data_IF_550542953435
#
_entry.id   IF_550542953435
#
_cell.length_a   1.000
_cell.length_b   1.000
_cell.length_c   1.000
_cell.angle_alpha   90.00
_cell.angle_beta   90.00
_cell.angle_gamma   90.00
#
_symmetry.space_group_name_H-M   'P 1'
#
loop_
_entity.id
_entity.type
_entity.pdbx_description
1 polymer ?
#
# COMPACT_ATOMS: atom_id res chain seq x y z
N UNK A 1 -16.79 12.44 -55.56
CA UNK A 1 -17.96 12.27 -55.00
C UNK A 1 -17.22 12.76 -53.22
N UNK A 2 -18.31 13.72 -52.53
CA UNK A 2 -18.01 13.78 -50.94
C UNK A 2 -18.14 12.52 -49.93
N UNK A 3 -16.93 12.00 -50.09
CA UNK A 3 -17.26 10.99 -49.20
C UNK A 3 -17.57 11.58 -47.77
N UNK A 4 -18.89 10.47 -47.36
CA UNK A 4 -19.01 11.16 -46.40
C UNK A 4 -19.13 10.24 -45.01
N UNK A 5 -18.55 10.71 -43.98
CA UNK A 5 -18.30 9.78 -43.14
C UNK A 5 -19.30 9.65 -41.57
N UNK A 6 -20.08 8.52 -41.41
CA UNK A 6 -21.56 8.73 -40.76
C UNK A 6 -20.81 7.62 -39.33
N UNK A 7 -21.03 8.78 -38.43
CA UNK A 7 -21.08 7.92 -37.37
C UNK A 7 -22.08 7.24 -36.49
N UNK A 8 -21.14 5.78 -35.76
CA UNK A 8 -23.03 5.03 -36.01
C UNK A 8 -22.82 5.41 -33.67
N UNK A 9 -23.95 5.78 -33.39
CA UNK A 9 -23.78 5.32 -31.61
C UNK A 9 -24.62 4.53 -31.70
N UNK A 10 -24.69 3.94 -30.05
CA UNK A 10 -24.82 2.02 -29.85
C UNK A 10 -26.03 3.04 -29.64
N UNK A 11 -26.37 4.06 -28.94
CA UNK A 11 -27.86 4.33 -28.39
C UNK A 11 -27.97 5.85 -28.59
N UNK A 12 -28.81 6.68 -28.33
CA UNK A 12 -29.32 7.93 -28.88
C UNK A 12 -29.04 8.32 -27.17
N UNK A 13 -28.27 9.80 -26.63
CA UNK A 13 -28.15 10.61 -25.25
C UNK A 13 -29.71 10.22 -24.45
N UNK A 14 -29.64 9.94 -23.57
CA UNK A 14 -31.28 10.31 -22.89
C UNK A 14 -31.60 10.74 -21.74
N UNK A 15 -32.16 11.68 -21.95
CA UNK A 15 -32.90 12.28 -20.16
C UNK A 15 -33.87 11.44 -19.33
N UNK A 16 -33.67 10.50 -18.63
CA UNK A 16 -34.20 10.08 -17.76
C UNK A 16 -35.24 10.70 -16.49
N UNK A 17 -36.08 11.66 -16.61
CA UNK A 17 -36.82 12.30 -15.61
C UNK A 17 -37.35 11.53 -14.41
N UNK A 18 -37.25 11.18 -13.33
CA UNK A 18 -37.81 10.46 -11.86
C UNK A 18 -38.54 11.67 -11.60
N UNK A 19 -39.50 11.52 -10.29
CA UNK A 19 -40.33 12.05 -9.56
C UNK A 19 -38.85 13.04 -8.35
N UNK A 20 -38.13 12.85 -8.21
CA UNK A 20 -36.94 13.37 -7.19
C UNK A 20 -35.49 13.69 -7.83
N UNK A 21 -35.29 13.72 -9.42
CA UNK A 21 -34.14 13.39 -9.52
C UNK A 21 -33.46 13.40 -11.27
N UNK A 22 -34.15 14.19 -12.29
CA UNK A 22 -33.39 13.82 -13.45
C UNK A 22 -32.15 13.73 -13.44
N UNK A 23 -31.78 12.56 -14.98
CA UNK A 23 -30.41 11.86 -14.70
C UNK A 23 -30.33 11.97 -16.47
N UNK A 24 -28.97 12.54 -16.68
CA UNK A 24 -28.66 12.19 -18.13
C UNK A 24 -27.82 11.87 -18.68
N UNK A 25 -27.80 10.63 -19.60
CA UNK A 25 -26.98 9.78 -19.88
C UNK A 25 -26.44 10.12 -21.56
N UNK A 26 -25.39 10.43 -21.78
CA UNK A 26 -24.50 10.83 -22.96
C UNK A 26 -24.15 9.57 -23.88
N UNK A 27 -24.71 9.41 -25.23
CA UNK A 27 -23.97 8.44 -26.02
C UNK A 27 -22.87 8.97 -26.15
N UNK A 28 -22.08 7.88 -26.37
CA UNK A 28 -20.57 8.09 -26.80
C UNK A 28 -20.21 6.89 -28.04
N UNK A 29 -19.22 7.56 -28.93
CA UNK A 29 -18.74 6.65 -30.07
C UNK A 29 -17.17 6.75 -30.56
N UNK A 30 -16.40 5.83 -30.59
CA UNK A 30 -15.01 5.63 -30.53
C UNK A 30 -14.78 4.77 -31.80
N UNK A 31 -14.08 4.98 -33.09
CA UNK A 31 -13.52 4.32 -34.07
C UNK A 31 -12.44 3.23 -34.10
N UNK A 32 -11.43 3.91 -33.02
CA UNK A 32 -9.94 3.66 -33.18
C UNK A 32 -9.50 3.27 -31.72
N UNK A 33 -10.15 3.81 -30.76
CA UNK A 33 -9.16 3.63 -29.25
C UNK A 33 -10.46 2.74 -28.26
N UNK A 34 -9.73 2.07 -27.41
CA UNK A 34 -10.34 2.16 -25.88
C UNK A 34 -10.43 3.24 -25.57
N UNK A 35 -11.87 2.63 -25.20
CA UNK A 35 -12.49 3.98 -24.69
C UNK A 35 -11.97 5.21 -23.56
N UNK A 36 -12.11 6.44 -23.97
CA UNK A 36 -11.79 7.81 -23.06
C UNK A 36 -13.29 7.28 -21.97
N UNK A 37 -13.11 6.58 -20.96
CA UNK A 37 -14.24 6.30 -19.89
C UNK A 37 -13.84 7.11 -19.08
N UNK A 38 -14.57 8.40 -19.03
CA UNK A 38 -15.21 9.85 -18.42
C UNK A 38 -14.70 9.91 -16.57
N UNK A 39 -14.64 8.61 -16.23
CA UNK A 39 -15.72 8.60 -14.92
C UNK A 39 -15.03 6.60 -14.33
N UNK A 40 -14.35 6.35 -13.32
CA UNK A 40 -14.54 5.27 -12.98
C UNK A 40 -15.79 4.36 -11.97
N UNK A 41 -16.12 5.38 -11.51
CA UNK A 41 -17.09 5.26 -10.53
C UNK A 41 -18.19 6.15 -10.18
N UNK A 42 -19.40 6.17 -10.38
CA UNK A 42 -20.19 7.15 -9.92
C UNK A 42 -21.46 6.75 -9.19
N UNK A 43 -21.54 7.33 -7.42
CA UNK A 43 -22.61 7.15 -7.02
C UNK A 43 -23.31 7.38 -5.27
N UNK A 44 -24.22 7.15 -5.04
CA UNK A 44 -24.05 7.52 -3.46
C UNK A 44 -23.43 6.66 -2.62
N UNK A 45 -22.97 7.03 -1.49
CA UNK A 45 -22.20 6.66 -0.37
C UNK A 45 -23.24 6.28 0.84
N UNK A 46 -24.06 4.78 0.87
CA UNK A 46 -24.68 4.20 1.97
C UNK A 46 -24.59 4.84 3.47
N UNK A 47 -23.21 5.25 3.66
CA UNK A 47 -22.83 5.92 4.68
C UNK A 47 -21.61 7.17 4.96
N UNK A 48 -22.20 8.06 4.23
CA UNK A 48 -21.73 9.03 4.58
C UNK A 48 -20.62 9.96 5.31
N UNK A 49 -21.63 9.80 6.40
CA UNK A 49 -21.13 10.20 7.23
C UNK A 49 -19.62 9.78 8.05
N UNK A 50 -19.51 8.28 7.96
CA UNK A 50 -18.59 7.33 8.68
C UNK A 50 -17.51 7.58 7.16
N UNK A 51 -17.56 7.12 6.01
CA UNK A 51 -16.67 7.69 4.93
C UNK A 51 -16.32 8.99 5.10
N UNK A 52 -16.54 9.67 5.25
CA UNK A 52 -16.38 11.22 5.21
C UNK A 52 -15.50 11.75 6.40
N UNK A 53 -15.71 11.11 8.12
CA UNK A 53 -14.64 10.82 8.90
C UNK A 53 -13.39 10.23 8.76
N UNK A 54 -13.78 8.60 7.88
CA UNK A 54 -12.45 8.15 7.68
C UNK A 54 -11.68 8.68 6.40
N UNK A 55 -11.92 9.47 5.34
CA UNK A 55 -11.38 10.26 4.39
C UNK A 55 -10.47 11.68 5.21
N UNK A 56 -11.48 11.82 6.08
CA UNK A 56 -10.49 13.38 6.62
C UNK A 56 -9.14 12.88 7.75
N UNK A 57 -9.86 11.51 8.16
CA UNK A 57 -8.78 10.67 9.10
C UNK A 57 -7.19 10.34 8.46
N UNK A 58 -7.45 9.98 7.16
CA UNK A 58 -6.77 9.72 6.05
C UNK A 58 -6.06 10.99 5.54
N UNK A 59 -6.68 11.90 5.18
CA UNK A 59 -5.79 13.23 5.05
C UNK A 59 -4.96 13.91 6.28
N UNK A 60 -5.54 13.41 7.38
CA UNK A 60 -4.48 13.67 8.85
C UNK A 60 -3.21 12.88 8.73
N UNK A 61 -3.74 11.98 8.32
CA UNK A 61 -2.20 10.86 8.21
C UNK A 61 -1.16 11.16 7.44
N UNK A 62 -1.63 11.48 5.76
CA UNK A 62 -1.19 12.46 5.01
C UNK A 62 0.05 13.44 5.00
N UNK A 63 -0.57 13.98 5.87
CA UNK A 63 -0.27 15.74 6.70
C UNK A 63 0.59 15.07 7.73
N UNK A 64 0.92 14.04 8.40
CA UNK A 64 1.13 13.79 9.64
C UNK A 64 3.00 13.50 9.25
N UNK A 65 3.62 14.15 10.18
CA UNK A 65 5.26 13.30 10.36
C UNK A 65 5.64 13.06 11.49
N UNK A 66 6.01 12.32 11.39
CA UNK A 66 7.02 11.66 12.77
C UNK A 66 8.46 12.09 13.13
N UNK A 67 9.34 12.29 12.02
CA UNK A 67 11.00 12.16 11.77
C UNK A 67 11.33 13.57 11.34
N UNK A 68 10.50 14.08 10.76
CA UNK A 68 10.86 15.46 10.36
C UNK A 68 10.59 16.72 10.98
N UNK A 69 11.00 17.89 10.88
CA UNK A 69 11.03 19.28 11.59
C UNK A 69 9.57 20.05 10.57
N UNK A 70 8.80 20.59 11.66
CA UNK A 70 7.48 21.32 11.43
C UNK A 70 8.12 22.13 9.74
N UNK A 71 9.01 22.41 9.65
CA UNK A 71 9.70 23.46 8.58
C UNK A 71 9.86 22.87 7.53
N UNK A 72 9.89 21.80 7.48
CA UNK A 72 10.10 20.68 6.23
C UNK A 72 8.67 20.15 5.49
N UNK A 73 7.47 20.62 6.44
CA UNK A 73 6.39 20.42 5.96
C UNK A 73 5.27 20.89 4.96
N UNK A 74 5.99 21.63 3.98
CA UNK A 74 5.42 21.61 2.80
C UNK A 74 5.97 21.00 1.63
N UNK A 75 5.36 19.98 1.11
CA UNK A 75 5.08 19.77 -0.41
C UNK A 75 4.19 18.16 -0.14
N UNK A 76 3.32 18.29 -0.99
CA UNK A 76 2.51 17.04 -1.84
C UNK A 76 1.91 16.27 -0.80
N UNK A 77 -0.13 16.55 -1.15
CA UNK A 77 -1.11 15.35 -0.04
C UNK A 77 -2.09 14.97 -0.83
N UNK A 78 -1.63 13.59 -1.38
CA UNK A 78 -2.14 12.89 -2.25
C UNK A 78 -2.71 11.88 -2.14
N UNK A 79 -3.78 11.56 -1.30
CA UNK A 79 -4.47 9.95 -1.39
C UNK A 79 -4.92 9.81 -3.09
N UNK A 80 -4.13 8.03 -2.88
CA UNK A 80 -4.06 7.50 -3.93
C UNK A 80 -5.81 6.96 -4.18
N UNK A 81 -6.40 7.03 -5.15
CA UNK A 81 -8.24 6.79 -5.30
C UNK A 81 -8.06 5.73 -6.00
N UNK A 82 -8.25 4.34 -5.89
CA UNK A 82 -8.62 3.41 -6.43
C UNK A 82 -10.12 3.18 -6.71
N UNK A 83 -10.82 2.79 -7.98
CA UNK A 83 -12.35 2.19 -8.17
C UNK A 83 -12.53 0.81 -8.93
N UNK A 84 -12.81 -0.02 -8.61
CA UNK A 84 -13.08 -1.61 -9.02
C UNK A 84 -12.93 -2.49 -8.23
N UNK A 85 -13.47 -3.68 -8.34
CA UNK A 85 -13.57 -4.98 -7.69
C UNK A 85 -15.17 -4.32 -7.28
N UNK A 86 -16.26 -3.74 -7.11
CA UNK A 86 -17.70 -3.30 -6.21
C UNK A 86 -16.92 -2.52 -5.08
N UNK A 87 -15.56 -1.78 -5.19
CA UNK A 87 -15.11 -0.89 -3.91
C UNK A 87 -14.20 0.32 -4.28
N UNK A 88 -14.45 0.98 -3.47
CA UNK A 88 -13.33 2.73 -3.51
C UNK A 88 -12.51 2.10 -2.75
N UNK A 89 -11.28 2.46 -2.54
CA UNK A 89 -9.93 2.24 -2.06
C UNK A 89 -9.15 3.92 -2.27
N UNK A 90 -9.05 4.45 -0.96
CA UNK A 90 -8.40 5.50 -0.60
C UNK A 90 -6.97 5.26 0.06
N UNK A 91 -5.98 5.36 -0.24
CA UNK A 91 -4.50 5.41 -0.11
C UNK A 91 -3.53 6.51 0.30
N UNK A 92 -2.68 6.63 1.38
CA UNK A 92 -1.60 7.72 1.93
C UNK A 92 -0.75 7.05 2.24
N UNK A 93 0.14 7.80 2.09
CA UNK A 93 1.58 7.85 3.64
C UNK A 93 1.61 9.23 4.47
N UNK A 94 2.27 9.12 5.54
CA UNK A 94 2.49 10.01 6.06
C UNK A 94 3.63 10.76 5.48
N UNK A 95 3.93 12.27 5.59
CA UNK A 95 5.15 12.40 4.84
C UNK A 95 6.36 11.54 5.20
N UNK A 96 6.87 11.17 6.29
CA UNK A 96 7.88 10.39 6.24
C UNK A 96 7.71 9.39 5.92
N UNK A 97 6.81 8.61 5.18
CA UNK A 97 6.75 7.06 4.57
C UNK A 97 6.10 6.54 6.20
N UNK A 98 6.20 6.82 7.20
CA UNK A 98 6.39 5.68 8.35
C UNK A 98 5.08 4.91 8.87
N UNK A 99 4.19 5.84 8.27
CA UNK A 99 2.47 5.79 8.63
C UNK A 99 1.56 5.27 6.94
N UNK A 100 1.21 4.16 6.78
CA UNK A 100 0.40 3.88 5.66
C UNK A 100 -1.27 3.95 6.33
N UNK A 101 -1.97 4.48 5.73
CA UNK A 101 -3.52 4.66 5.72
C UNK A 101 -4.22 4.53 4.73
N UNK A 102 -5.49 2.97 5.00
CA UNK A 102 -6.31 2.91 3.85
C UNK A 102 -7.75 3.13 4.30
N UNK A 103 -8.54 3.94 3.32
CA UNK A 103 -10.09 3.86 3.51
C UNK A 103 -10.25 2.72 2.57
N UNK A 104 -11.81 1.71 2.91
CA UNK A 104 -11.75 0.67 1.59
C UNK A 104 -13.86 1.03 2.10
N UNK A 105 -13.92 1.49 0.84
CA UNK A 105 -15.56 1.11 1.00
C UNK A 105 -16.19 -0.08 0.21
N UNK A 106 -16.54 -1.12 0.73
CA UNK A 106 -17.33 -2.24 0.42
C UNK A 106 -18.28 -2.06 -0.43
N UNK A 107 -18.76 -3.14 -0.91
CA UNK A 107 -20.26 -3.14 -1.68
C UNK A 107 -21.06 -2.74 -1.15
N UNK A 108 -21.14 -2.78 -0.42
CA UNK A 108 -22.83 -2.57 0.34
C UNK A 108 -22.55 -1.42 1.46
N UNK A 109 -21.14 -0.52 1.21
CA UNK A 109 -20.71 1.06 1.40
C UNK A 109 -21.18 2.39 0.53
N UNK A 110 -21.81 1.57 -1.10
CA UNK A 110 -22.57 2.87 -2.21
C UNK A 110 -23.49 2.10 -2.76
N UNK A 111 -24.35 3.33 -3.19
CA UNK A 111 -25.04 2.66 -4.46
C UNK A 111 -24.68 3.52 -5.55
N UNK A 112 -24.07 2.69 -6.43
CA UNK A 112 -22.99 3.44 -7.39
C UNK A 112 -22.88 2.35 -8.46
N UNK A 113 -22.20 2.95 -9.20
CA UNK A 113 -21.96 2.21 -10.51
C UNK A 113 -20.32 2.22 -11.19
N UNK A 114 -19.57 0.94 -10.65
CA UNK A 114 -18.69 1.17 -11.61
C UNK A 114 -18.30 0.78 -13.05
N UNK A 115 -18.55 2.50 -14.03
CA UNK A 115 -18.01 1.89 -15.57
C UNK A 115 -16.78 1.38 -16.02
N UNK A 116 -15.80 1.58 -15.35
CA UNK A 116 -14.36 0.81 -15.67
C UNK A 116 -13.72 1.01 -13.82
N UNK A 117 -12.59 -0.16 -14.20
CA UNK A 117 -11.71 0.01 -13.16
C UNK A 117 -10.87 1.01 -13.45
N UNK A 118 -10.20 1.83 -12.48
CA UNK A 118 -8.94 2.61 -12.22
C UNK A 118 -8.64 2.91 -11.35
N UNK A 119 -7.40 3.88 -11.21
CA UNK A 119 -6.75 4.63 -10.58
C UNK A 119 -6.33 6.14 -10.48
N UNK A 120 -6.80 6.68 -9.58
CA UNK A 120 -6.16 8.31 -9.58
C UNK A 120 -5.77 8.90 -8.30
N UNK A 121 -5.07 10.02 -8.37
CA UNK A 121 -4.32 10.29 -7.21
C UNK A 121 -4.33 11.82 -7.18
N UNK A 122 -5.16 12.05 -6.27
CA UNK A 122 -5.95 13.79 -5.64
C UNK A 122 -5.84 14.48 -4.68
N UNK A 123 -5.55 15.73 -4.84
CA UNK A 123 -4.87 16.17 -3.10
C UNK A 123 -6.58 16.59 -2.61
N UNK A 124 -6.35 16.45 -1.24
CA UNK A 124 -7.46 16.24 -0.20
C UNK A 124 -7.45 18.10 -0.01
N UNK A 125 -7.58 18.61 -0.40
CA UNK A 125 -7.05 20.50 -0.27
C UNK A 125 -8.38 20.63 0.87
N UNK A 126 -7.86 21.76 1.61
CA UNK A 126 -8.75 22.28 3.05
C UNK A 126 -10.55 22.68 2.10
N UNK A 127 -10.78 23.17 0.91
CA UNK A 127 -11.94 22.74 0.83
C UNK A 127 -12.41 21.38 0.60
N UNK A 128 -12.06 20.15 -0.23
CA UNK A 128 -12.35 18.80 0.26
C UNK A 128 -12.52 18.75 1.73
N UNK A 129 -11.73 19.14 2.51
CA UNK A 129 -11.58 18.31 3.81
C UNK A 129 -12.87 19.51 4.63
N UNK A 130 -13.45 20.68 4.06
CA UNK A 130 -14.16 21.49 4.75
C UNK A 130 -15.44 20.54 4.35
N UNK A 131 -15.72 20.42 3.05
CA UNK A 131 -16.92 19.56 2.82
C UNK A 131 -16.95 18.35 3.48
N UNK A 132 -15.83 17.47 3.57
CA UNK A 132 -15.88 16.17 4.37
C UNK A 132 -16.61 16.64 5.91
N UNK A 133 -16.15 17.61 6.17
CA UNK A 133 -16.20 18.01 7.87
C UNK A 133 -17.77 18.64 7.76
N UNK A 134 -18.20 19.06 7.07
CA UNK A 134 -19.90 19.63 6.71
C UNK A 134 -20.85 18.46 6.97
N UNK A 135 -20.50 17.27 6.41
CA UNK A 135 -21.40 16.12 5.88
C UNK A 135 -21.76 15.58 7.43
N UNK A 136 -22.98 16.00 7.85
CA UNK A 136 -23.86 15.61 9.10
C UNK A 136 -24.31 13.50 8.93
N UNK A 137 -24.42 13.40 9.89
CA UNK A 137 -25.02 11.49 9.77
C UNK A 137 -26.22 11.37 9.12
N UNK A 138 -27.27 11.94 8.83
CA UNK A 138 -28.30 11.67 8.01
C UNK A 138 -28.62 12.14 6.69
N UNK A 139 -27.44 12.76 6.56
CA UNK A 139 -27.17 13.14 5.11
C UNK A 139 -26.36 12.63 3.94
N UNK A 140 -27.42 12.18 2.60
CA UNK A 140 -26.68 12.19 1.29
C UNK A 140 -25.12 12.84 1.07
N UNK A 141 -24.65 11.86 0.71
CA UNK A 141 -23.55 12.03 -0.07
C UNK A 141 -23.08 11.19 -1.30
N UNK A 142 -22.93 12.00 -2.47
CA UNK A 142 -22.36 11.18 -4.05
C UNK A 142 -21.02 11.25 -3.75
N UNK A 143 -20.42 10.59 -4.47
CA UNK A 143 -19.01 10.42 -5.11
C UNK A 143 -18.78 10.29 -6.64
N UNK A 144 -18.05 10.66 -7.17
CA UNK A 144 -17.15 10.37 -8.24
C UNK A 144 -15.85 10.45 -8.64
N UNK A 145 -15.74 8.92 -9.13
CA UNK A 145 -13.72 8.72 -9.27
C UNK A 145 -13.76 8.71 -10.91
N UNK A 146 -12.97 9.03 -11.32
CA UNK A 146 -12.64 9.37 -12.96
C UNK A 146 -11.14 9.76 -13.00
N UNK A 147 -10.32 9.50 -14.39
CA UNK A 147 -9.09 9.27 -14.45
C UNK A 147 -8.16 10.48 -14.32
N UNK A 148 -9.33 11.76 -14.34
CA UNK A 148 -8.25 13.05 -14.33
C UNK A 148 -9.27 14.35 -12.62
N UNK A 149 -10.01 13.32 -11.97
CA UNK A 149 -10.35 14.03 -11.35
C UNK A 149 -11.56 13.24 -9.85
N UNK A 150 -11.45 13.52 -8.89
CA UNK A 150 -12.67 13.16 -7.80
C UNK A 150 -13.65 14.01 -7.36
N UNK A 151 -14.45 13.42 -7.39
CA UNK A 151 -15.56 14.79 -7.00
C UNK A 151 -16.64 14.20 -5.90
N UNK A 152 -17.30 15.34 -5.07
CA UNK A 152 -18.15 15.22 -3.92
C UNK A 152 -18.71 16.03 -3.82
N UNK A 153 -19.94 15.82 -3.80
CA UNK A 153 -21.39 16.40 -3.81
C UNK A 153 -22.30 16.16 -2.96
N UNK A 154 -22.75 17.54 -2.33
CA UNK A 154 -23.39 17.65 -1.48
C UNK A 154 -24.47 18.41 -1.33
N UNK A 155 -25.96 18.80 -0.54
CA UNK A 155 -26.23 19.41 -0.44
C UNK A 155 -26.54 20.99 -2.04
N UNK A 156 -25.95 20.39 -2.91
CA UNK A 156 -26.30 21.16 -3.98
C UNK A 156 -24.50 21.96 -4.14
N UNK A 157 -23.48 21.73 -3.20
CA UNK A 157 -22.40 21.81 -3.39
C UNK A 157 -21.69 20.74 -3.95
N UNK A 158 -20.76 21.49 -5.20
CA UNK A 158 -20.03 20.54 -5.68
C UNK A 158 -18.36 20.68 -5.43
N UNK A 159 -17.57 19.59 -4.70
CA UNK A 159 -16.09 19.93 -4.57
C UNK A 159 -15.78 18.78 -5.94
N UNK A 160 -14.75 18.98 -6.63
CA UNK A 160 -13.71 18.55 -7.28
C UNK A 160 -12.20 18.56 -7.42
N UNK A 161 -11.55 17.49 -6.42
CA UNK A 161 -9.74 17.94 -6.79
C UNK A 161 -9.34 17.01 -8.11
N UNK A 162 -8.75 18.01 -8.14
CA UNK A 162 -8.01 17.43 -10.32
C UNK A 162 -6.81 16.48 -9.87
N UNK A 163 -6.25 15.19 -10.52
CA UNK A 163 -5.18 14.44 -10.29
C UNK A 163 -4.06 15.57 -10.25
N UNK A 164 -3.26 14.74 -9.29
CA UNK A 164 -2.03 15.71 -9.28
C UNK A 164 -0.71 14.64 -9.25
N UNK A 165 0.45 14.93 -9.20
CA UNK A 165 1.60 13.99 -9.51
C UNK A 165 2.04 13.46 -7.97
N UNK A 166 1.86 11.88 -8.21
CA UNK A 166 2.34 11.23 -7.11
C UNK A 166 3.86 11.52 -6.99
N UNK A 167 4.29 11.78 -5.33
CA UNK A 167 5.42 11.56 -4.59
C UNK A 167 6.63 9.69 -5.57
N UNK A 168 7.52 10.05 -5.68
CA UNK A 168 8.41 8.80 -5.33
C UNK A 168 8.51 8.34 -4.88
N UNK A 169 8.62 8.69 -3.36
CA UNK A 169 8.88 8.08 -2.06
C UNK A 169 7.58 7.27 -1.84
N UNK A 170 6.32 7.27 -2.01
CA UNK A 170 5.18 7.17 -1.69
C UNK A 170 4.95 5.44 -2.45
N UNK A 171 5.77 5.39 -3.74
CA UNK A 171 5.88 4.18 -4.88
C UNK A 171 6.95 3.22 -4.22
N UNK A 172 7.78 3.45 -3.50
CA UNK A 172 8.44 2.26 -2.65
C UNK A 172 7.81 1.80 -1.62
N UNK A 173 6.95 2.86 -0.73
CA UNK A 173 6.12 2.12 0.30
C UNK A 173 4.98 1.50 0.21
N UNK A 174 4.81 1.65 -1.27
CA UNK A 174 3.72 0.90 -1.41
C UNK A 174 4.06 -0.75 -1.75
N UNK A 175 5.33 -0.76 -2.11
CA UNK A 175 5.90 -2.10 -2.43
C UNK A 175 6.19 -3.19 -0.74
N UNK A 176 6.94 -2.10 -0.26
CA UNK A 176 7.36 -2.64 0.91
C UNK A 176 5.82 -2.75 1.98
N UNK A 177 4.58 -1.90 1.80
CA UNK A 177 3.44 -1.80 2.92
C UNK A 177 2.80 -3.56 2.37
N UNK A 178 2.55 -3.34 1.30
CA UNK A 178 2.15 -4.59 0.65
C UNK A 178 2.63 -5.89 0.83
N UNK A 179 3.93 -5.82 0.81
CA UNK A 179 4.87 -7.50 1.20
C UNK A 179 4.71 -7.58 2.74
N UNK A 180 4.45 -6.74 3.76
CA UNK A 180 4.61 -7.06 5.32
C UNK A 180 2.99 -7.40 5.05
N UNK A 181 1.96 -6.76 4.70
CA UNK A 181 0.60 -7.08 4.88
C UNK A 181 0.02 -8.50 4.28
N UNK A 182 0.80 -8.63 3.00
CA UNK A 182 0.77 -10.09 2.48
C UNK A 182 1.07 -11.16 3.49
N UNK A 183 1.93 -11.30 4.18
CA UNK A 183 2.29 -11.77 5.62
C UNK A 183 2.27 -11.87 6.99
N UNK A 184 1.53 -10.90 6.96
CA UNK A 184 0.62 -10.35 8.47
C UNK A 184 -0.33 -11.23 8.83
N UNK A 185 -0.19 -11.42 10.00
CA UNK A 185 -1.03 -12.55 10.65
C UNK A 185 -1.87 -11.39 11.76
N UNK A 186 -3.15 -11.98 11.34
CA UNK A 186 -4.42 -11.43 12.78
C UNK A 186 -4.08 -12.14 14.18
N UNK A 187 -3.47 -11.45 15.27
CA UNK A 187 -2.88 -11.31 16.24
C UNK A 187 -4.16 -11.28 17.65
N UNK A 188 -5.15 -10.12 17.46
CA UNK A 188 -5.95 -9.59 18.13
C UNK A 188 -7.35 -9.05 17.59
N UNK A 189 -8.64 -9.46 18.30
CA UNK A 189 -9.48 -8.67 18.02
C UNK A 189 -10.22 -7.99 19.22
N UNK A 190 -10.65 -7.08 19.14
CA UNK A 190 -11.18 -5.95 20.08
C UNK A 190 -12.46 -5.48 19.89
N UNK A 191 -13.35 -5.55 20.64
CA UNK A 191 -14.70 -4.61 20.60
C UNK A 191 -14.33 -3.48 21.02
N UNK A 192 -15.73 -2.71 20.32
CA UNK A 192 -15.50 -1.38 20.75
C UNK A 192 -15.34 -0.83 22.36
N UNK A 193 -15.67 -1.42 23.33
CA UNK A 193 -15.18 -0.93 24.58
C UNK A 193 -13.61 -1.20 24.98
N UNK A 194 -12.92 -2.47 24.58
CA UNK A 194 -11.88 -2.88 24.52
C UNK A 194 -11.01 -1.69 24.06
N UNK A 195 -11.36 -1.36 22.54
CA UNK A 195 -10.26 -0.48 21.89
C UNK A 195 -10.61 0.85 22.52
N UNK A 196 -11.51 1.39 23.11
CA UNK A 196 -11.67 2.70 23.62
C UNK A 196 -10.44 2.65 25.10
N UNK A 197 -10.82 1.48 25.57
CA UNK A 197 -9.94 1.16 26.95
C UNK A 197 -8.45 0.97 26.78
N UNK A 198 -8.19 0.19 25.46
CA UNK A 198 -7.55 0.39 25.33
C UNK A 198 -5.87 1.63 24.80
N UNK A 199 -6.91 2.66 23.96
CA UNK A 199 -6.59 4.01 23.85
C UNK A 199 -5.81 5.02 24.64
N UNK A 200 -7.17 5.13 26.00
CA UNK A 200 -7.15 5.50 26.51
C UNK A 200 -5.55 5.36 27.82
N UNK A 201 -4.96 4.35 27.35
CA UNK A 201 -3.55 4.05 27.97
C UNK A 201 -2.51 4.75 26.79
N UNK A 202 -2.98 5.37 26.18
CA UNK A 202 -1.56 5.98 25.38
C UNK A 202 -1.00 6.91 26.33
N UNK A 203 0.63 7.15 25.98
CA UNK A 203 0.80 7.82 26.95
C UNK A 203 0.86 9.16 25.98
N UNK A 204 1.00 10.38 27.25
CA UNK A 204 0.22 11.75 26.32
C UNK A 204 1.63 11.89 25.94
N UNK A 205 2.28 12.07 25.64
CA UNK A 205 4.20 12.43 24.88
C UNK A 205 4.42 12.00 23.58
N UNK A 206 4.91 12.45 23.15
CA UNK A 206 5.33 11.47 22.00
C UNK A 206 6.84 10.40 22.74
N UNK A 207 6.47 9.40 21.88
CA UNK A 207 7.28 8.42 22.33
C UNK A 207 8.23 7.69 21.43
N UNK A 208 9.57 7.85 22.27
CA UNK A 208 10.73 6.86 21.20
C UNK A 208 11.08 5.47 21.37
N UNK A 209 10.76 5.05 22.58
CA UNK A 209 11.47 3.93 22.89
C UNK A 209 10.22 2.73 22.44
N UNK A 210 10.24 0.75 22.03
CA UNK A 210 9.45 0.17 21.44
C UNK A 210 8.18 0.13 23.07
N UNK A 211 7.38 -0.10 22.81
CA UNK A 211 5.71 -0.44 23.25
C UNK A 211 5.17 -1.40 22.86
N UNK A 212 4.51 -2.66 23.87
CA UNK A 212 4.41 -3.48 23.46
C UNK A 212 2.45 -3.61 23.61
N UNK A 213 1.98 -4.05 22.14
CA UNK A 213 0.40 -4.29 22.92
C UNK A 213 0.38 -6.06 23.81
N UNK A 214 0.13 -5.47 24.82
CA UNK A 214 -0.02 -7.21 25.61
C UNK A 214 -1.17 -7.35 26.53
N UNK A 215 -1.63 -8.62 26.57
CA UNK A 215 -2.95 -8.73 27.39
C UNK A 215 -2.84 -9.15 28.94
N UNK A 216 -3.88 -8.33 29.78
CA UNK A 216 -3.58 -8.47 31.16
C UNK A 216 -4.81 -9.14 31.69
N UNK A 217 -4.84 -10.60 31.18
CA UNK A 217 -6.03 -11.33 31.46
C UNK A 217 -7.08 -11.42 30.09
N UNK A 218 -8.45 -10.95 30.02
CA UNK A 218 -9.40 -10.18 29.30
C UNK A 218 -8.64 -8.49 28.60
N UNK A 219 -7.96 -7.70 29.01
CA UNK A 219 -7.65 -6.39 28.98
C UNK A 219 -6.57 -6.43 28.37
N UNK A 220 -6.64 -5.21 27.15
CA UNK A 220 -5.59 -5.44 26.27
C UNK A 220 -4.58 -3.41 27.10
N UNK A 221 -3.26 -3.82 26.69
CA UNK A 221 -3.07 -2.48 27.08
C UNK A 221 -1.16 -2.50 26.71
N UNK A 222 -0.79 -0.83 26.56
CA UNK A 222 0.53 -0.74 26.10
C UNK A 222 1.24 -0.77 27.11
N UNK A 223 2.29 -1.55 26.98
CA UNK A 223 3.54 -1.60 28.28
C UNK A 223 4.83 -1.34 27.50
N UNK A 224 6.01 -0.62 28.35
CA UNK A 224 7.09 -0.81 27.73
C UNK A 224 8.04 -1.57 28.02
N UNK A 225 7.47 -2.54 28.72
CA UNK A 225 8.24 -4.15 28.95
C UNK A 225 7.91 -4.60 28.47
N UNK A 226 8.37 -5.45 27.54
CA UNK A 226 8.31 -6.99 26.70
C UNK A 226 7.86 -8.31 27.57
N UNK A 227 6.76 -8.25 26.86
CA UNK A 227 6.42 -9.94 27.44
C UNK A 227 6.09 -11.08 26.44
N UNK A 228 5.87 -11.85 26.73
CA UNK A 228 5.50 -13.38 25.90
C UNK A 228 4.21 -13.11 24.78
N UNK A 229 4.52 -13.41 23.21
CA UNK A 229 3.69 -12.96 22.28
C UNK A 229 3.11 -11.29 22.79
N UNK A 230 4.08 -10.39 22.75
CA UNK A 230 3.69 -8.98 22.72
C UNK A 230 3.96 -8.21 21.34
N UNK A 231 2.94 -7.97 20.97
CA UNK A 231 3.37 -6.79 19.79
C UNK A 231 3.77 -6.02 19.91
N UNK A 232 5.52 -5.48 19.32
CA UNK A 232 6.22 -4.83 19.26
C UNK A 232 6.03 -3.34 18.35
N UNK A 233 5.30 -2.53 19.01
CA UNK A 233 4.99 -1.29 18.34
C UNK A 233 5.97 0.00 18.72
N UNK A 234 6.96 0.44 17.53
CA UNK A 234 7.44 1.23 17.79
C UNK A 234 7.08 3.08 17.52
N UNK A 235 7.40 3.41 17.97
CA UNK A 235 6.71 5.35 18.19
C UNK A 235 5.22 4.85 18.20
N UNK A 236 5.05 4.68 19.38
CA UNK A 236 3.48 4.00 19.92
C UNK A 236 2.26 5.67 19.61
N UNK A 237 2.56 6.85 19.79
CA UNK A 237 1.98 7.99 19.70
C UNK A 237 1.68 7.99 18.47
N UNK A 238 2.02 7.39 17.31
CA UNK A 238 1.53 7.54 15.46
C UNK A 238 0.17 6.92 15.87
N UNK A 239 0.05 5.88 16.49
CA UNK A 239 -1.93 5.54 16.91
C UNK A 239 -2.80 6.48 17.09
N UNK A 240 -2.66 7.12 17.79
CA UNK A 240 -3.03 8.94 17.87
C UNK A 240 -4.23 9.38 16.52
N UNK A 241 -3.78 8.78 15.43
CA UNK A 241 -4.11 9.01 14.14
C UNK A 241 -5.89 8.58 14.38
N UNK A 242 -5.67 7.33 14.98
CA UNK A 242 -7.08 6.62 15.34
C UNK A 242 -8.03 6.97 16.05
N UNK A 243 -7.73 8.01 16.78
CA UNK A 243 -8.60 8.73 18.29
C UNK A 243 -9.91 9.28 17.45
N UNK A 244 -9.60 10.09 16.77
CA UNK A 244 -11.18 10.50 16.49
C UNK A 244 -12.10 9.50 15.77
N UNK A 245 -11.78 8.67 15.38
CA UNK A 245 -12.67 7.26 14.55
C UNK A 245 -13.08 5.92 15.50
N UNK A 246 -12.28 5.97 17.01
CA UNK A 246 -12.47 5.03 17.88
C UNK A 246 -13.86 5.15 18.46
N UNK A 247 -14.73 6.65 18.60
CA UNK A 247 -16.02 6.36 19.01
C UNK A 247 -17.06 5.55 18.23
N UNK A 248 -16.61 5.94 16.81
CA UNK A 248 -17.46 5.35 16.15
C UNK A 248 -17.30 3.86 15.70
N UNK A 249 -15.93 3.31 15.97
CA UNK A 249 -15.57 1.70 15.59
C UNK A 249 -16.31 0.61 15.98
N UNK A 250 -16.82 -0.26 15.27
CA UNK A 250 -17.43 -1.21 16.07
C UNK A 250 -16.64 -2.40 16.40
N UNK A 251 -15.72 -2.78 15.52
CA UNK A 251 -14.05 -3.87 15.79
C UNK A 251 -13.03 -2.91 15.79
N UNK A 252 -11.86 -3.39 16.61
CA UNK A 252 -10.92 -3.20 16.02
C UNK A 252 -9.99 -4.59 15.97
N UNK A 253 -9.39 -4.46 14.71
CA UNK A 253 -8.27 -6.26 14.53
C UNK A 253 -7.17 -4.97 13.89
N UNK A 254 -5.65 -6.18 14.96
CA UNK A 254 -4.50 -6.07 15.15
C UNK A 254 -3.66 -6.76 13.79
N UNK A 255 -3.06 -7.14 13.23
CA UNK A 255 -1.96 -7.73 12.26
C UNK A 255 -0.75 -7.32 12.82
N UNK A 256 0.22 -8.19 12.61
CA UNK A 256 1.86 -8.26 12.77
C UNK A 256 2.34 -8.75 11.81
N UNK A 257 3.09 -8.23 11.22
CA UNK A 257 4.53 -8.87 10.47
C UNK A 257 5.43 -10.22 11.65
N UNK A 258 5.11 -11.59 10.85
CA UNK A 258 5.94 -12.43 11.96
C UNK A 258 7.19 -11.92 12.95
N UNK A 259 7.92 -11.05 12.51
CA UNK A 259 9.39 -10.35 12.75
C UNK A 259 9.01 -8.90 13.47
N UNK A 260 7.85 -8.91 13.56
CA UNK A 260 7.66 -7.14 13.89
C UNK A 260 7.97 -6.21 13.28
N UNK A 261 8.41 -6.20 12.08
CA UNK A 261 8.90 -5.16 11.43
C UNK A 261 7.53 -4.22 10.93
N UNK A 262 6.26 -4.89 10.85
CA UNK A 262 4.95 -3.67 10.55
C UNK A 262 3.99 -4.48 11.56
N UNK A 263 3.15 -3.60 11.91
CA UNK A 263 1.83 -3.55 12.97
C UNK A 263 0.70 -3.16 11.80
N UNK A 264 -0.42 -3.47 11.73
CA UNK A 264 -1.35 -2.95 11.16
C UNK A 264 -2.62 -2.81 11.85
N UNK A 265 -3.87 -1.59 12.21
CA UNK A 265 -4.92 -1.36 13.19
C UNK A 265 -5.52 -1.53 12.34
N UNK A 266 -6.73 -2.10 12.33
CA UNK A 266 -7.64 -2.01 11.19
C UNK A 266 -9.21 -1.75 11.86
N UNK A 267 -10.07 -0.74 11.76
CA UNK A 267 -11.15 -0.30 12.27
C UNK A 267 -12.32 -0.51 11.49
N UNK A 268 -13.46 -1.30 12.04
CA UNK A 268 -14.23 -1.00 11.43
C UNK A 268 -16.02 -0.76 11.56
N UNK A 269 -16.38 -0.13 10.27
CA UNK A 269 -17.96 0.77 10.34
C UNK A 269 -18.77 0.20 9.81
N UNK A 270 -18.96 -1.04 9.76
CA UNK A 270 -19.90 -1.74 8.83
C UNK A 270 -19.42 -1.88 7.73
N UNK A 271 -19.92 -0.87 6.55
CA UNK A 271 -18.89 -0.99 5.10
C UNK A 271 -18.02 -0.19 5.00
N UNK A 272 -17.25 0.00 5.79
CA UNK A 272 -16.70 0.82 5.77
C UNK A 272 -15.61 0.34 6.67
N UNK A 273 -14.11 0.34 6.34
CA UNK A 273 -12.61 -0.16 6.86
C UNK A 273 -11.96 1.31 6.85
N UNK A 274 -10.75 1.21 7.69
CA UNK A 274 -10.29 2.25 8.18
C UNK A 274 -8.89 1.13 8.55
N UNK A 275 -8.20 1.42 7.84
CA UNK A 275 -6.48 0.80 8.16
C UNK A 275 -5.49 1.58 8.35
N UNK A 276 -4.83 0.98 9.42
CA UNK A 276 -3.57 1.89 9.85
C UNK A 276 -2.45 1.08 9.89
N UNK A 277 -1.27 0.95 8.81
CA UNK A 277 -0.05 0.61 8.97
C UNK A 277 1.28 1.19 9.91
N UNK A 278 1.76 0.74 10.50
CA UNK A 278 2.73 1.32 11.18
C UNK A 278 4.39 0.71 10.50
N UNK A 279 5.06 1.34 9.93
CA UNK A 279 6.90 1.04 10.01
C UNK A 279 6.89 0.01 11.60
N UNK A 280 8.34 -0.58 11.43
CA UNK A 280 9.08 -0.74 12.78
C UNK A 280 9.47 0.11 13.69
N UNK A 281 10.06 1.34 13.46
CA UNK A 281 10.30 2.81 14.13
C UNK A 281 9.39 3.92 13.07
N UNK A 282 9.64 5.07 14.59
CA UNK A 282 9.16 6.13 13.62
C UNK A 282 9.97 7.19 12.50
N UNK A 283 11.07 6.81 12.61
CA UNK A 283 12.36 7.15 11.82
C UNK A 283 12.50 6.04 10.76
N UNK A 284 12.24 5.28 10.82
CA UNK A 284 12.09 3.87 9.60
C UNK A 284 10.57 4.35 8.39
N UNK A 285 10.93 5.01 7.27
CA UNK A 285 9.82 4.68 6.29
C UNK A 285 9.58 3.56 5.85
N UNK A 286 8.51 3.04 5.59
CA UNK A 286 8.30 1.75 4.57
C UNK A 286 9.51 1.91 3.46
N UNK A 287 9.45 3.28 2.30
CA UNK A 287 10.27 3.34 1.33
C UNK A 287 11.52 3.03 1.51
N UNK A 288 12.50 3.05 2.90
CA UNK A 288 13.57 2.29 2.84
C UNK A 288 13.90 1.27 3.41
N UNK A 289 12.84 -0.07 4.00
CA UNK A 289 13.29 -1.02 4.20
C UNK A 289 13.33 -2.32 3.43
N UNK A 290 13.02 -2.31 1.86
CA UNK A 290 13.87 -3.15 0.99
C UNK A 290 13.22 -4.36 1.01
N UNK A 291 12.28 -4.23 1.62
CA UNK A 291 11.18 -5.83 1.46
C UNK A 291 11.24 -6.51 0.50
N UNK A 292 11.19 -6.15 -0.58
CA UNK A 292 11.08 -6.67 -1.97
C UNK A 292 12.77 -6.96 -3.04
N UNK A 293 13.81 -7.20 -2.18
CA UNK A 293 15.00 -6.87 -2.75
C UNK A 293 15.43 -8.48 -2.90
N UNK A 294 14.96 -9.16 -1.97
CA UNK A 294 14.93 -11.08 -2.24
C UNK A 294 14.42 -11.25 -3.49
N UNK A 295 12.72 -10.99 -3.26
CA UNK A 295 11.66 -10.84 -4.27
C UNK A 295 12.31 -10.61 -6.02
N UNK A 296 13.27 -9.55 -5.97
CA UNK A 296 13.28 -9.07 -7.07
C UNK A 296 14.96 -9.42 -7.81
N UNK A 297 15.52 -10.33 -6.79
CA UNK A 297 16.54 -11.39 -7.26
C UNK A 297 16.82 -12.06 -8.72
N UNK A 298 15.36 -13.10 -8.33
CA UNK A 298 15.25 -13.92 -9.31
C UNK A 298 14.98 -13.56 -10.90
N UNK A 299 15.50 -13.79 -11.81
CA UNK A 299 15.21 -13.12 -13.43
C UNK A 299 13.88 -13.98 -13.29
N UNK A 300 12.85 -13.06 -13.41
CA UNK A 300 11.36 -13.76 -14.29
C UNK A 300 11.33 -12.66 -15.97
N UNK A 301 11.09 -13.56 -16.84
CA UNK A 301 11.02 -12.44 -18.41
C UNK A 301 9.40 -12.02 -18.40
N UNK A 302 10.21 -10.51 -18.68
CA UNK A 302 9.26 -9.58 -19.05
C UNK A 302 7.52 -10.01 -19.71
N UNK A 303 7.53 -10.84 -20.49
CA UNK A 303 6.29 -11.66 -21.06
C UNK A 303 4.74 -12.29 -19.73
N UNK A 304 5.76 -12.45 -18.30
CA UNK A 304 5.17 -13.14 -17.62
C UNK A 304 4.91 -11.98 -16.55
N UNK A 305 5.75 -11.12 -16.80
CA UNK A 305 5.01 -9.92 -15.92
C UNK A 305 3.76 -8.87 -16.45
N UNK A 306 3.87 -8.73 -17.82
CA UNK A 306 2.85 -8.26 -18.71
C UNK A 306 1.53 -9.52 -18.37
N UNK A 307 2.14 -10.94 -18.92
CA UNK A 307 0.35 -11.29 -18.46
C UNK A 307 -0.09 -11.63 -17.41
N UNK A 308 1.03 -10.96 -16.09
CA UNK A 308 0.24 -11.02 -14.86
C UNK A 308 -0.05 -9.66 -14.71
N UNK A 309 0.26 -8.73 -15.14
CA UNK A 309 -0.97 -7.35 -15.45
C UNK A 309 -2.14 -7.43 -16.36
N UNK A 310 -1.70 -7.92 -16.73
CA UNK A 310 -3.59 -8.59 -17.44
C UNK A 310 -4.75 -8.99 -16.88
N UNK A 311 -3.89 -10.28 -16.41
CA UNK A 311 -4.45 -11.05 -15.08
C UNK A 311 -5.34 -10.04 -14.28
N UNK A 312 -4.30 -9.42 -13.56
CA UNK A 312 -4.39 -8.47 -12.20
C UNK A 312 -5.64 -7.52 -13.02
N UNK A 313 -5.64 -7.09 -14.05
CA UNK A 313 -6.37 -5.80 -14.31
C UNK A 313 -7.38 -6.59 -15.22
N UNK A 314 -7.95 -8.18 -15.37
CA UNK A 314 -8.91 -8.51 -15.75
C UNK A 314 -9.54 -8.76 -14.51
N UNK A 315 -8.93 -9.57 -13.38
CA UNK A 315 -9.73 -10.20 -12.62
C UNK A 315 -9.62 -8.80 -11.35
N UNK A 316 -8.89 -8.31 -11.35
CA UNK A 316 -9.06 -7.08 -10.30
C UNK A 316 -8.78 -7.51 -8.85
N UNK A 317 -8.79 -8.76 -8.13
CA UNK A 317 -8.45 -9.32 -7.00
C UNK A 317 -7.75 -11.08 -7.37
N UNK A 318 -6.78 -11.26 -6.67
CA UNK A 318 -6.49 -12.44 -6.96
C UNK A 318 -5.58 -13.09 -5.66
N UNK A 319 -5.68 -14.07 -5.46
CA UNK A 319 -4.85 -14.66 -4.08
C UNK A 319 -3.63 -15.37 -4.68
N UNK A 320 -2.55 -15.67 -4.22
CA UNK A 320 -1.01 -15.65 -4.99
C UNK A 320 -1.11 -17.09 -4.97
N UNK A 321 -1.60 -17.83 -3.71
CA UNK A 321 -1.71 -19.32 -3.58
C UNK A 321 -2.36 -20.17 -4.47
N UNK A 322 -4.03 -19.24 -4.54
CA UNK A 322 -4.96 -20.27 -5.27
C UNK A 322 -4.54 -20.21 -6.92
N UNK A 323 -3.59 -18.90 -7.01
CA UNK A 323 -3.31 -18.16 -8.22
C UNK A 323 -2.35 -19.61 -9.20
N UNK A 324 -1.49 -19.96 -7.72
CA UNK A 324 -0.09 -20.57 -8.36
C UNK A 324 -0.94 -22.10 -8.00
N UNK A 325 -1.96 -22.70 -7.55
CA UNK A 325 -2.92 -23.79 -7.59
C UNK A 325 -2.97 -23.85 -8.56
N UNK A 326 -4.07 -23.02 -8.95
CA UNK A 326 -5.43 -23.29 -10.53
C UNK A 326 -4.04 -23.24 -12.00
N UNK A 327 -3.27 -22.19 -12.00
CA UNK A 327 -2.39 -22.21 -13.21
C UNK A 327 -1.17 -23.18 -13.11
N UNK A 328 -1.06 -24.25 -11.99
CA UNK A 328 0.00 -24.99 -11.86
C UNK A 328 1.20 -24.26 -11.96
N UNK A 329 1.14 -22.90 -11.22
CA UNK A 329 2.54 -22.26 -11.44
C UNK A 329 3.14 -22.76 -9.74
N UNK A 330 4.72 -23.32 -9.51
CA UNK A 330 5.67 -22.97 -8.37
C UNK A 330 4.68 -21.63 -7.50
N UNK A 331 4.58 -21.78 -6.47
CA UNK A 331 4.12 -20.97 -5.95
C UNK A 331 5.34 -19.35 -5.47
N UNK A 332 6.33 -19.94 -5.29
CA UNK A 332 7.56 -18.94 -5.33
C UNK A 332 8.01 -18.14 -6.25
N UNK A 333 7.51 -18.69 -7.56
CA UNK A 333 7.17 -17.84 -8.93
C UNK A 333 6.19 -16.90 -9.23
N UNK A 334 5.14 -17.34 -8.67
CA UNK A 334 3.81 -16.71 -8.28
C UNK A 334 3.97 -15.75 -7.37
N UNK A 335 4.92 -15.32 -6.14
CA UNK A 335 5.26 -14.89 -5.44
C UNK A 335 6.29 -13.83 -5.40
N UNK A 336 7.31 -14.51 -6.42
CA UNK A 336 7.93 -13.11 -7.02
C UNK A 336 7.00 -12.43 -8.15
N UNK A 337 6.39 -12.68 -8.80
CA UNK A 337 5.67 -12.13 -9.58
C UNK A 337 4.92 -11.10 -9.13
N UNK A 338 4.07 -11.45 -8.02
CA UNK A 338 3.46 -10.52 -7.11
C UNK A 338 4.10 -9.92 -6.82
N UNK A 339 5.09 -9.49 -5.87
CA UNK A 339 6.13 -9.03 -5.41
C UNK A 339 6.47 -7.42 -6.47
N UNK A 340 7.03 -8.14 -7.58
CA UNK A 340 7.55 -7.25 -8.88
C UNK A 340 6.11 -6.64 -9.39
N UNK A 341 5.40 -6.77 -9.18
CA UNK A 341 4.03 -5.85 -9.63
C UNK A 341 3.17 -4.92 -8.27
N UNK A 342 3.67 -5.48 -7.29
CA UNK A 342 3.65 -4.53 -6.07
C UNK A 342 5.18 -3.57 -5.67
N UNK A 343 6.31 -3.90 -6.52
CA UNK A 343 7.40 -3.28 -6.72
C UNK A 343 7.21 -2.04 -7.52
N UNK A 344 6.31 -2.33 -8.98
CA UNK A 344 5.85 -1.27 -9.80
C UNK A 344 4.94 -0.27 -9.06
N UNK A 345 4.15 -0.60 -8.12
CA UNK A 345 3.06 0.02 -7.36
C UNK A 345 1.39 -0.54 -7.58
N UNK A 346 1.65 -1.50 -8.60
CA UNK A 346 0.16 -2.33 -9.33
C UNK A 346 -0.39 -2.84 -8.89
N UNK A 347 -0.20 -3.40 -7.23
CA UNK A 347 -0.69 -4.45 -6.55
C UNK A 347 -1.00 -3.18 -4.95
N UNK A 348 -2.00 -3.16 -4.21
CA UNK A 348 -2.75 -3.80 -2.87
C UNK A 348 -2.95 -4.99 -2.74
N UNK A 349 -2.64 -4.63 -1.00
CA UNK A 349 -2.96 -6.14 -0.47
C UNK A 349 -4.46 -6.02 0.36
N UNK A 350 -5.47 -6.81 0.28
CA UNK A 350 -6.43 -6.85 0.78
C UNK A 350 -6.63 -7.89 2.44
N UNK A 351 -6.32 -7.69 4.00
CA UNK A 351 -6.06 -8.65 5.07
C UNK A 351 -7.66 -9.18 5.29
N UNK A 352 -8.83 -8.76 5.12
CA UNK A 352 -9.93 -9.83 5.18
C UNK A 352 -9.70 -10.43 4.38
N UNK A 353 -9.35 -10.03 3.17
CA UNK A 353 -9.90 -11.30 1.71
C UNK A 353 -8.53 -12.09 1.72
N UNK A 354 -6.99 -11.92 2.20
CA UNK A 354 -5.86 -12.54 2.04
C UNK A 354 -5.41 -12.56 0.71
N UNK A 355 -5.96 -11.78 0.01
CA UNK A 355 -5.85 -11.02 -1.26
C UNK A 355 -4.86 -9.97 -2.02
N UNK A 356 -4.11 -9.63 -3.05
CA UNK A 356 -4.04 -8.62 -3.49
C UNK A 356 -4.96 -7.92 -4.30
N UNK A 357 -5.35 -6.89 -4.30
CA UNK A 357 -6.20 -5.93 -5.92
C UNK A 357 -5.47 -5.42 -6.47
N UNK A 358 -5.70 -4.95 -7.47
CA UNK A 358 -5.26 -4.39 -8.57
C UNK A 358 -5.31 -2.58 -8.70
N UNK A 359 -4.47 -1.85 -8.08
CA UNK A 359 -4.06 -0.64 -8.21
C UNK A 359 -3.19 -0.10 -9.28
N UNK A 360 -4.16 0.58 -10.40
CA UNK A 360 -3.49 0.92 -12.00
C UNK A 360 -2.50 2.03 -11.74
N UNK A 361 -1.41 2.60 -11.23
CA UNK A 361 -0.49 3.44 -11.38
C UNK A 361 0.47 3.31 -12.30
N UNK A 362 0.59 4.18 -12.86
CA UNK A 362 1.64 4.58 -14.17
C UNK A 362 2.93 3.70 -14.15
N UNK A 363 2.76 2.39 -14.99
CA UNK A 363 3.65 1.40 -15.33
C UNK A 363 4.94 1.83 -16.43
N UNK A 364 6.02 1.34 -15.36
CA UNK A 364 7.25 1.70 -16.38
C UNK A 364 8.11 0.53 -15.58
N UNK A 365 8.30 -0.51 -16.57
CA UNK A 365 9.88 -1.70 -15.87
C UNK A 365 10.87 -0.78 -15.40
N UNK A 366 11.27 0.24 -16.33
CA UNK A 366 12.70 0.88 -15.80
C UNK A 366 12.71 1.79 -14.19
N UNK A 367 11.20 2.11 -13.97
CA UNK A 367 11.29 1.96 -12.72
C UNK A 367 11.52 1.61 -11.76
N UNK A 368 11.63 0.26 -11.70
CA UNK A 368 11.97 -0.90 -10.70
C UNK A 368 13.11 -0.61 -10.58
N UNK A 369 14.62 -1.06 -10.65
CA UNK A 369 15.44 -0.38 -11.07
C UNK A 369 15.59 0.62 -10.39
N UNK A 370 15.76 1.89 -10.83
CA UNK A 370 15.94 3.36 -10.60
C UNK A 370 15.46 3.50 -9.46
N UNK A 371 14.35 2.86 -8.49
CA UNK A 371 13.60 2.80 -6.83
C UNK A 371 14.67 2.11 -5.86
N UNK A 372 15.54 1.12 -6.49
CA UNK A 372 16.25 0.05 -5.68
C UNK A 372 17.88 0.50 -5.91
N UNK A 373 18.39 1.42 -5.22
CA UNK A 373 20.01 1.77 -5.10
C UNK A 373 20.75 0.72 -4.70
N UNK A 374 19.98 -0.03 -3.92
CA UNK A 374 20.96 -1.27 -3.37
C UNK A 374 20.72 -2.39 -4.50
N UNK A 375 20.02 -2.88 -5.52
CA UNK A 375 20.42 -3.32 -6.57
C UNK A 375 21.04 -2.45 -7.65
N UNK A 376 20.85 -1.66 -7.84
CA UNK A 376 21.95 -0.99 -9.11
C UNK A 376 22.73 -1.21 -8.38
N UNK A 377 23.52 -1.18 -7.12
CA UNK A 377 24.47 -0.98 -6.62
C UNK A 377 25.40 -2.41 -6.80
N UNK A 378 24.59 -3.30 -6.76
CA UNK A 378 24.50 -5.05 -6.75
C UNK A 378 25.19 -5.46 -8.05
N UNK A 379 24.20 -4.93 -9.12
CA UNK A 379 24.20 -5.06 -10.55
C UNK A 379 25.42 -4.59 -11.23
N UNK A 380 25.78 -3.40 -10.56
CA UNK A 380 27.49 -3.22 -10.76
C UNK A 380 28.49 -3.42 -10.58
N UNK A 381 28.86 -4.10 -9.37
CA UNK A 381 29.76 -4.77 -8.85
C UNK A 381 29.70 -6.28 -9.06
N UNK A 382 28.77 -6.48 -10.42
CA UNK A 382 28.55 -7.95 -10.92
C UNK A 382 28.94 -7.58 -12.27
N UNK A 383 28.87 -6.39 -13.10
CA UNK A 383 29.05 -6.14 -13.99
C UNK A 383 30.95 -5.46 -14.22
N UNK A 384 31.06 -5.08 -12.80
CA UNK A 384 32.58 -4.55 -12.86
C UNK A 384 33.49 -5.94 -12.35
N UNK A 385 32.68 -6.71 -12.45
CA UNK A 385 33.58 -8.24 -11.66
C UNK A 385 33.99 -7.81 -10.65
N UNK A 386 33.41 -7.54 -9.47
CA UNK A 386 34.20 -7.43 -8.04
C UNK A 386 33.33 -8.17 -7.06
N UNK A 387 33.39 -9.08 -7.46
CA UNK A 387 32.75 -10.39 -6.48
C UNK A 387 33.46 -11.68 -6.86
N UNK A 388 34.35 -11.94 -6.05
CA UNK A 388 35.25 -13.03 -5.98
C UNK A 388 34.74 -13.91 -5.00
N UNK A 389 34.44 -15.37 -5.54
CA UNK A 389 33.81 -16.40 -4.82
C UNK A 389 35.29 -17.16 -4.22
N UNK A 390 34.94 -17.42 -2.95
CA UNK A 390 36.44 -17.62 -2.10
C UNK A 390 36.22 -19.50 -1.93
N UNK A 391 34.98 -19.63 -1.38
CA UNK A 391 34.30 -21.20 -1.06
C UNK A 391 32.91 -21.22 -1.69
N UNK A 392 32.44 -22.16 -2.41
CA UNK A 392 31.08 -22.55 -2.87
C UNK A 392 30.97 -24.18 -2.37
N UNK A 393 30.43 -24.16 -1.60
CA UNK A 393 29.95 -25.86 -1.27
C UNK A 393 28.67 -25.55 -0.95
N UNK A 394 27.78 -27.22 -0.99
CA UNK A 394 26.40 -27.36 -0.85
C UNK A 394 25.48 -26.86 -0.01
N UNK A 395 26.34 -26.45 1.50
CA UNK A 395 25.83 -25.79 2.99
C UNK A 395 25.93 -24.29 2.60
N UNK A 396 27.37 -23.76 2.07
CA UNK A 396 27.89 -22.11 2.67
C UNK A 396 28.15 -22.15 1.62
N UNK A 397 28.14 -20.48 1.29
CA UNK A 397 29.23 -19.88 0.07
C UNK A 397 29.63 -18.81 0.95
N UNK A 398 30.99 -18.13 0.64
CA UNK A 398 31.88 -17.63 0.95
C UNK A 398 32.68 -16.48 -0.08
N UNK A 399 32.44 -15.58 -0.18
CA UNK A 399 32.66 -14.70 -0.84
C UNK A 399 33.25 -12.64 -0.76
N UNK A 400 34.40 -12.77 -1.28
CA UNK A 400 35.00 -11.23 -1.02
C UNK A 400 34.42 -10.17 -2.16
N UNK A 401 33.69 -9.67 -1.57
CA UNK A 401 33.48 -8.22 -2.98
C UNK A 401 33.88 -6.77 -2.25
N UNK A 402 34.14 -6.32 -3.49
CA UNK A 402 34.73 -5.06 -3.00
C UNK A 402 34.00 -3.94 -2.69
N UNK A 403 34.45 -2.78 -2.10
CA UNK A 403 33.76 -1.72 -1.08
C UNK A 403 34.30 -1.17 -1.45
N UNK A 404 33.95 0.57 -0.97
CA UNK A 404 34.21 1.36 -1.46
C UNK A 404 35.29 1.68 -0.86
N UNK A 405 36.43 2.88 -1.55
CA UNK A 405 37.65 3.45 -1.08
C UNK A 405 38.78 2.09 -0.88
N UNK A 406 38.38 0.68 -1.63
CA UNK A 406 39.88 -0.07 -1.49
C UNK A 406 39.38 -1.02 -0.36
N UNK A 407 38.58 -1.01 0.66
CA UNK A 407 37.62 -2.18 1.43
C UNK A 407 37.25 -3.01 0.64
N UNK A 408 37.43 -4.66 1.03
CA UNK A 408 36.83 -5.96 0.92
C UNK A 408 36.10 -6.14 2.17
N UNK A 409 34.96 -6.74 1.60
CA UNK A 409 33.54 -6.76 2.63
C UNK A 409 33.98 -8.59 1.87
N UNK A 410 33.80 -9.09 3.52
CA UNK A 410 33.21 -10.56 3.46
C UNK A 410 31.66 -11.23 3.28
N UNK A 411 30.85 -11.87 2.70
CA UNK A 411 29.76 -12.44 2.68
C UNK A 411 29.75 -13.71 2.86
N UNK A 412 29.14 -14.09 4.00
CA UNK A 412 28.64 -15.60 3.73
C UNK A 412 27.13 -15.44 3.89
N UNK A 413 26.73 -16.80 3.03
CA UNK A 413 25.98 -17.32 2.55
C UNK A 413 25.60 -18.92 3.81
N UNK A 414 24.84 -19.16 3.98
CA UNK A 414 24.75 -20.27 4.98
C UNK A 414 23.40 -21.19 4.59
N UNK A 415 22.93 -22.00 3.79
CA UNK A 415 22.30 -22.86 3.59
C UNK A 415 21.29 -23.04 4.98
N UNK A 416 21.84 -24.23 5.88
CA UNK A 416 21.39 -24.70 6.64
C UNK A 416 20.64 -24.64 7.88
N UNK A 417 21.07 -22.87 7.85
CA UNK A 417 20.93 -21.70 8.94
C UNK A 417 19.90 -20.64 8.65
N UNK A 418 19.76 -20.50 6.97
CA UNK A 418 18.88 -19.65 6.27
C UNK A 418 19.46 -18.26 6.98
N UNK A 419 20.88 -18.23 6.52
CA UNK A 419 21.43 -16.53 7.69
C UNK A 419 22.44 -16.40 6.50
N UNK A 420 22.52 -15.07 6.41
CA UNK A 420 23.75 -14.01 5.80
C UNK A 420 24.27 -13.63 6.65
N UNK A 421 25.71 -13.18 6.07
CA UNK A 421 26.09 -12.10 6.99
C UNK A 421 27.01 -11.51 5.86
N UNK A 422 27.66 -9.83 6.83
CA UNK A 422 28.34 -9.28 5.15
C UNK A 422 29.09 -8.23 7.04
N UNK A 423 30.31 -8.14 6.24
CA UNK A 423 31.18 -7.14 6.97
C UNK A 423 30.80 -5.62 6.45
N UNK A 424 30.13 -5.22 6.03
CA UNK A 424 29.61 -3.93 5.82
C UNK A 424 29.21 -3.00 6.86
N UNK A 425 29.13 -2.07 6.61
CA UNK A 425 28.71 -1.28 7.96
C UNK A 425 27.12 -0.91 7.77
N UNK A 426 26.37 -0.98 6.91
CA UNK A 426 24.93 -1.73 6.09
C UNK A 426 24.27 -3.08 6.77
N UNK A 427 25.16 -4.40 6.81
CA UNK A 427 24.57 -5.00 7.38
C UNK A 427 25.27 -4.96 9.05
N UNK A 428 26.21 -4.56 9.51
CA UNK A 428 26.66 -3.98 10.64
C UNK A 428 25.35 -4.08 11.38
N UNK A 429 24.76 -2.75 10.78
CA UNK A 429 24.12 -1.75 11.76
C UNK A 429 22.49 -2.56 11.46
N UNK A 430 21.94 -3.09 10.47
CA UNK A 430 20.52 -3.50 10.60
C UNK A 430 20.53 -5.21 11.08
N UNK A 431 21.64 -5.89 10.85
CA UNK A 431 21.45 -7.29 11.06
C UNK A 431 20.26 -7.81 10.13
N UNK A 432 20.11 -7.47 8.46
CA UNK A 432 19.34 -8.30 7.85
C UNK A 432 17.57 -7.75 8.11
N UNK A 433 17.64 -6.40 9.41
CA UNK A 433 15.83 -6.38 9.45
C UNK A 433 15.61 -5.18 8.33
N UNK A 434 16.41 -5.11 7.75
CA UNK A 434 16.22 -3.74 6.95
C UNK A 434 16.81 -4.32 5.20
N UNK A 435 16.13 -5.35 5.38
CA UNK A 435 16.48 -5.91 3.68
C UNK A 435 18.33 -6.25 3.87
N UNK A 436 18.83 -6.91 2.69
CA UNK A 436 19.94 -7.44 2.20
C UNK A 436 20.69 -6.20 1.73
N UNK A 437 22.02 -6.47 1.37
CA UNK A 437 23.42 -4.87 1.64
C UNK A 437 23.47 -5.47 0.17
N UNK A 438 24.09 -4.28 -0.72
CA UNK A 438 24.29 -4.79 -1.90
C UNK A 438 24.82 -5.89 -2.28
N UNK A 439 26.00 -5.95 -1.35
CA UNK A 439 27.33 -7.18 -1.75
C UNK A 439 26.77 -8.11 -1.33
N UNK A 440 25.81 -8.61 -0.32
CA UNK A 440 24.64 -9.85 -0.35
C UNK A 440 23.97 -9.99 -1.37
N UNK A 441 23.04 -9.21 -1.82
CA UNK A 441 22.58 -9.43 -3.05
C UNK A 441 23.20 -9.77 -4.78
N UNK A 442 24.82 -9.08 -4.50
CA UNK A 442 25.19 -8.91 -5.47
C UNK A 442 25.63 -10.59 -5.83
N UNK A 443 26.17 -11.28 -4.18
CA UNK A 443 26.91 -13.11 -4.15
C UNK A 443 25.54 -13.57 -4.26
N UNK A 444 23.95 -13.35 -3.63
CA UNK A 444 23.04 -13.96 -3.93
C UNK A 444 22.54 -13.85 -5.71
N UNK A 445 22.71 -13.01 -6.12
CA UNK A 445 22.42 -13.24 -7.80
C UNK A 445 23.44 -13.89 -8.38
N UNK A 446 24.85 -13.50 -8.22
CA UNK A 446 26.17 -14.89 -8.69
C UNK A 446 26.00 -15.98 -8.78
N UNK A 447 25.37 -16.46 -7.82
CA UNK A 447 25.41 -17.64 -6.95
C UNK A 447 24.05 -18.65 -7.67
N UNK A 448 22.71 -17.84 -8.15
CA UNK A 448 21.49 -18.09 -7.98
C UNK A 448 20.64 -19.01 -6.89
N UNK A 449 21.63 -17.93 -6.13
CA UNK A 449 21.06 -18.44 -4.44
C UNK A 449 19.12 -18.75 -4.20
N UNK A 450 18.51 -19.84 -4.14
CA UNK A 450 17.65 -19.48 -3.87
C UNK A 450 17.90 -20.35 -2.18
N UNK A 451 16.30 -19.42 -1.44
CA UNK A 451 16.09 -19.28 -0.36
C UNK A 451 15.49 -20.91 -0.20
#
# INVERSE_FOLDING_TARGET
>A
MTDTISYQYAAPSALQRSADQDELFLAKYSEIEKKETPCFFWGKLTQPYMTARCLIALSNVVQSSFNLTPSQLSMLKDPIVTAGNDRLRFEGFSNCAGVYARVDVLPDGHDGEFLENGTTNVDFNPGMISALGGIGRQENMVMSVGPKEVGLYHKGEKVIERKVPLPVKWIKGLTTVQIYQSVAEQLYSFNRIQTLQLFQTLPKSSVKCDYYLVMRGQKPAFSPVKSMNAVCIGGLHRLRLLEPLLPFADELKVFAHPTMQSTIWQLYFGPVRFSLSLSRECWRGFSGEGAALESLLEDVPERWIEAMDKYSYANQQFNPTLFAIEEHIDLDKVDSLAARLAAMGLLGFDLDENSFFYRRLPFKTERILSLNPRMIAAEKLLEEEKVEIISNDEKRTEARVAGSGGVRHTVILDRESEKERCTCTWFSSNQGERGACKHILAVKKLVQWKN
#
